data_IF_250725236488
#
_entry.id   IF_250725236488
#
_cell.length_a   1.000
_cell.length_b   1.000
_cell.length_c   1.000
_cell.angle_alpha   90.00
_cell.angle_beta   90.00
_cell.angle_gamma   90.00
#
_symmetry.space_group_name_H-M   'P 1'
#
loop_
_entity.id
_entity.type
_entity.pdbx_description
1 polymer ?
#
# COMPACT_ATOMS: atom_id res chain seq x y z
N UNK A 1 -16.43 -13.70 -10.71
CA UNK A 1 -16.00 -12.42 -10.92
C UNK A 1 -14.42 -12.92 -10.78
N UNK A 2 -13.50 -12.39 -10.42
CA UNK A 2 -11.90 -12.62 -10.02
C UNK A 2 -12.01 -11.46 -9.20
N UNK A 3 -11.47 -12.49 -8.24
CA UNK A 3 -11.26 -11.08 -6.98
C UNK A 3 -10.22 -10.15 -6.85
N UNK A 4 -10.44 -9.18 -6.11
CA UNK A 4 -9.84 -8.03 -6.28
C UNK A 4 -8.64 -7.93 -5.38
N UNK A 5 -7.38 -7.51 -5.51
CA UNK A 5 -6.14 -7.21 -4.96
C UNK A 5 -6.17 -5.53 -5.03
N UNK A 6 -6.19 -5.38 -3.74
CA UNK A 6 -5.58 -3.61 -3.49
C UNK A 6 -4.08 -3.44 -2.95
N UNK A 7 -3.48 -3.47 -3.94
CA UNK A 7 -2.16 -3.06 -3.33
C UNK A 7 -1.25 -1.99 -3.04
N UNK A 8 -1.22 -0.89 -1.53
CA UNK A 8 -0.33 0.20 -1.33
C UNK A 8 0.47 0.15 -1.97
N UNK A 9 1.36 1.39 -2.59
CA UNK A 9 2.48 1.73 -3.29
C UNK A 9 2.94 0.78 -4.24
N UNK A 10 1.80 0.34 -4.57
CA UNK A 10 1.97 -1.34 -6.34
C UNK A 10 3.09 -0.28 -7.37
N UNK A 11 3.21 1.07 -7.46
CA UNK A 11 4.30 1.20 -8.61
C UNK A 11 5.73 1.58 -8.16
N UNK A 12 5.71 1.11 -7.06
CA UNK A 12 7.82 0.95 -7.05
C UNK A 12 7.85 -0.45 -6.94
N UNK A 13 9.27 -0.35 -7.15
CA UNK A 13 9.69 -1.96 -6.83
C UNK A 13 9.31 -3.21 -6.81
N UNK A 14 9.42 -3.19 -5.51
CA UNK A 14 8.51 -4.70 -4.81
C UNK A 14 6.96 -4.27 -4.58
N UNK A 15 6.30 -3.03 -4.96
CA UNK A 15 4.80 -3.14 -4.59
C UNK A 15 4.57 -3.70 -6.45
N UNK A 16 5.20 -3.40 -7.85
CA UNK A 16 5.31 -3.49 -8.85
C UNK A 16 5.14 -5.15 -8.86
N UNK A 17 6.22 -5.73 -8.59
CA UNK A 17 6.34 -7.00 -9.06
C UNK A 17 4.86 -7.81 -8.12
N UNK A 18 4.60 -7.36 -7.35
CA UNK A 18 3.64 -8.02 -6.42
C UNK A 18 2.37 -7.81 -7.50
N UNK A 19 2.01 -7.18 -8.18
CA UNK A 19 0.95 -6.53 -8.77
C UNK A 19 1.07 -7.56 -9.81
N UNK A 20 2.30 -7.68 -10.74
CA UNK A 20 2.63 -8.42 -11.57
C UNK A 20 2.00 -9.75 -11.02
N UNK A 21 2.53 -10.16 -9.44
CA UNK A 21 2.59 -11.43 -9.30
C UNK A 21 1.04 -12.17 -8.79
N UNK A 22 0.22 -11.16 -8.77
CA UNK A 22 -1.14 -11.28 -8.26
C UNK A 22 -2.12 -11.29 -9.38
N UNK A 23 -2.11 -10.67 -10.43
CA UNK A 23 -2.35 -10.79 -11.83
C UNK A 23 -2.24 -11.78 -12.43
N UNK A 24 -0.61 -12.53 -12.64
CA UNK A 24 -0.25 -13.67 -12.78
C UNK A 24 -1.19 -14.58 -11.84
N UNK A 25 -1.94 -14.39 -11.05
CA UNK A 25 -2.36 -15.53 -10.39
C UNK A 25 -4.15 -15.56 -10.77
N UNK A 26 -4.48 -14.22 -11.05
CA UNK A 26 -6.07 -14.35 -11.48
C UNK A 26 -6.36 -13.12 -11.38
N UNK A 27 -5.87 -12.60 -10.15
CA UNK A 27 -7.05 -11.06 -9.29
C UNK A 27 -6.98 -10.11 -10.02
N UNK A 28 -8.20 -9.09 -9.86
CA UNK A 28 -8.10 -7.94 -10.60
C UNK A 28 -6.98 -7.14 -9.51
N UNK A 29 -6.33 -6.32 -10.44
CA UNK A 29 -4.99 -5.48 -9.30
C UNK A 29 -5.55 -4.25 -9.65
N UNK A 30 -5.57 -3.41 -8.55
CA UNK A 30 -5.89 -2.15 -8.24
C UNK A 30 -4.28 -1.43 -7.31
N UNK A 31 -3.94 -0.79 -7.75
CA UNK A 31 -2.45 0.12 -6.53
C UNK A 31 -3.29 1.70 -6.14
N UNK A 32 -2.72 1.61 -4.91
CA UNK A 32 -2.41 3.34 -4.77
C UNK A 32 -1.02 4.20 -5.22
N UNK A 33 -1.07 5.30 -5.03
CA UNK A 33 -0.45 6.31 -4.84
C UNK A 33 -0.26 7.45 -4.62
N UNK A 34 1.11 8.28 -4.41
CA UNK A 34 0.53 9.45 -3.25
C UNK A 34 -0.75 10.65 -4.07
N UNK A 35 -1.01 11.15 -3.59
CA UNK A 35 -1.76 12.02 -4.56
C UNK A 35 -1.26 13.21 -5.42
N UNK A 36 0.41 13.08 -4.78
CA UNK A 36 1.55 14.15 -5.74
C UNK A 36 1.93 13.76 -6.94
N UNK A 37 1.74 12.24 -6.99
CA UNK A 37 2.20 11.21 -7.71
C UNK A 37 2.17 11.75 -9.40
N UNK A 38 2.76 12.14 -10.36
CA UNK A 38 2.58 12.68 -11.35
C UNK A 38 3.27 11.45 -12.04
N UNK A 39 3.62 10.50 -11.96
CA UNK A 39 3.65 9.20 -13.06
C UNK A 39 2.86 8.35 -12.77
N UNK A 40 1.66 8.33 -12.67
CA UNK A 40 0.91 7.32 -12.81
C UNK A 40 0.20 6.76 -14.00
N UNK A 41 0.15 7.70 -14.77
CA UNK A 41 -0.79 7.47 -16.30
C UNK A 41 0.77 6.81 -17.08
N UNK A 42 2.07 7.20 -16.78
CA UNK A 42 3.01 6.41 -17.64
C UNK A 42 2.92 5.73 -16.72
N UNK A 43 3.29 4.53 -15.69
CA UNK A 43 3.51 3.95 -15.20
C UNK A 43 2.23 2.64 -15.46
N UNK A 44 1.06 3.32 -15.80
CA UNK A 44 -0.02 2.45 -15.88
C UNK A 44 -0.04 2.16 -17.84
N UNK A 45 0.50 2.82 -18.37
CA UNK A 45 0.74 2.69 -20.02
C UNK A 45 1.58 1.72 -20.37
N UNK A 46 2.67 1.99 -19.18
CA UNK A 46 4.05 0.80 -19.19
C UNK A 46 3.63 -0.64 -18.70
N UNK A 47 2.57 -0.92 -18.33
CA UNK A 47 2.07 -1.78 -17.93
C UNK A 47 0.99 -2.74 -18.60
N UNK A 48 0.12 -1.59 -19.58
CA UNK A 48 -0.21 -2.14 -20.64
C UNK A 48 -0.04 -2.77 -21.75
N UNK A 49 1.15 -2.18 -22.20
CA UNK A 49 2.41 -2.49 -22.86
C UNK A 49 2.71 -4.10 -22.68
N UNK A 50 3.17 -4.37 -21.39
CA UNK A 50 3.52 -5.74 -20.75
C UNK A 50 2.44 -6.61 -21.04
N UNK A 51 0.93 -6.29 -21.15
CA UNK A 51 0.04 -6.94 -21.02
C UNK A 51 -0.71 -6.69 -19.67
N UNK A 52 -0.56 -5.77 -18.77
CA UNK A 52 -1.60 -5.91 -17.54
C UNK A 52 -2.40 -4.68 -17.71
N UNK A 53 -3.49 -4.88 -17.14
CA UNK A 53 -4.47 -3.86 -17.04
C UNK A 53 -5.16 -3.58 -15.72
N UNK A 54 -3.97 -2.84 -15.20
CA UNK A 54 -4.65 -1.96 -13.66
C UNK A 54 -4.94 -1.15 -13.91
N UNK A 55 -5.44 -0.72 -12.12
CA UNK A 55 -5.94 0.86 -12.26
C UNK A 55 -5.30 1.16 -11.12
N UNK A 56 -4.75 2.35 -10.85
CA UNK A 56 -4.09 3.46 -9.38
C UNK A 56 -5.23 4.59 -9.39
N UNK A 57 -5.12 4.62 -8.12
CA UNK A 57 -6.09 5.54 -7.43
C UNK A 57 -4.89 6.53 -6.35
N UNK A 58 -5.12 7.76 -6.31
CA UNK A 58 -4.70 8.24 -5.54
C UNK A 58 -5.12 8.25 -3.90
N UNK A 59 -4.16 8.08 -3.07
CA UNK A 59 -4.06 7.89 -1.97
C UNK A 59 -3.08 8.08 -0.79
N UNK A 60 -3.18 8.76 0.14
CA UNK A 60 -2.48 9.23 1.33
C UNK A 60 -2.63 8.48 2.22
N UNK A 61 -2.60 7.05 2.38
CA UNK A 61 -1.78 6.25 3.37
C UNK A 61 -1.83 6.32 4.86
N UNK A 62 -1.13 7.86 5.00
CA UNK A 62 -1.16 8.20 6.00
C UNK A 62 -2.01 8.83 7.17
N UNK A 63 -3.11 9.15 5.81
CA UNK A 63 -4.58 9.74 6.64
C UNK A 63 -5.99 9.12 6.46
N UNK A 64 -6.12 8.70 7.58
CA UNK A 64 -7.60 7.95 7.64
C UNK A 64 -8.25 8.39 6.27
N UNK A 65 -8.69 9.88 6.53
CA UNK A 65 -9.98 10.08 5.20
C UNK A 65 -9.80 9.75 4.44
N UNK A 66 -8.37 9.77 4.09
CA UNK A 66 -7.95 9.75 2.44
C UNK A 66 -8.07 8.42 1.89
N UNK A 67 -7.49 7.46 3.14
CA UNK A 67 -7.70 5.74 3.03
C UNK A 67 -9.31 5.56 2.79
N UNK A 68 -9.71 5.85 3.31
CA UNK A 68 -11.55 5.70 3.71
C UNK A 68 -12.14 6.03 2.24
N UNK A 69 -11.75 7.38 1.70
CA UNK A 69 -12.19 7.58 0.69
C UNK A 69 -11.79 6.70 -0.73
N UNK A 70 -10.61 6.51 -0.93
CA UNK A 70 -10.01 5.47 -1.78
C UNK A 70 -9.95 4.26 -1.37
N UNK A 71 -10.61 3.26 -0.55
CA UNK A 71 -11.10 2.01 -0.88
C UNK A 71 -12.84 2.01 -0.69
N UNK A 72 -13.43 3.11 -0.83
CA UNK A 72 -14.62 3.40 -1.11
C UNK A 72 -15.05 3.39 -2.45
N UNK A 73 -13.66 4.25 -3.22
CA UNK A 73 -13.74 4.44 -4.92
C UNK A 73 -13.47 3.19 -5.55
N UNK A 74 -12.48 2.68 -5.06
CA UNK A 74 -12.18 0.88 -5.32
C UNK A 74 -13.54 0.29 -5.31
N UNK A 75 -14.15 0.40 -4.26
CA UNK A 75 -15.46 -0.97 -4.37
C UNK A 75 -16.43 -0.70 -5.59
N UNK A 76 -16.48 0.53 -5.15
CA UNK A 76 -18.00 1.56 -6.43
C UNK A 76 -17.04 0.74 -7.85
N UNK A 77 -15.87 1.19 -8.06
CA UNK A 77 -15.21 1.09 -9.69
C UNK A 77 -15.25 -0.11 -10.15
N UNK A 78 -14.64 -1.08 -9.01
CA UNK A 78 -14.19 -2.37 -9.65
C UNK A 78 -14.79 -3.35 -8.78
N UNK A 79 -14.68 -2.95 -7.67
CA UNK A 79 -15.28 -4.55 -6.68
C UNK A 79 -14.95 -4.88 -5.59
N UNK A 80 -15.14 -5.36 -4.51
CA UNK A 80 -15.38 -5.21 -3.01
C UNK A 80 -14.11 -5.83 -2.88
N UNK A 81 -12.88 -5.14 -2.50
CA UNK A 81 -11.62 -5.31 -1.82
C UNK A 81 -11.34 -7.00 -1.33
N UNK A 82 -11.17 -7.65 -1.58
CA UNK A 82 -11.01 -9.49 -1.24
C UNK A 82 -8.91 -9.26 -0.78
N UNK A 83 -8.22 -9.14 -1.24
CA UNK A 83 -6.86 -9.10 -0.65
C UNK A 83 -6.64 -7.46 -0.72
N UNK A 84 -6.08 -7.33 0.65
CA UNK A 84 -5.29 -5.84 0.57
C UNK A 84 -3.78 -6.10 1.12
N UNK A 85 -2.50 -5.93 0.42
CA UNK A 85 -1.19 -5.63 0.49
C UNK A 85 -0.70 -4.05 1.27
N UNK A 86 -0.67 -3.77 2.52
CA UNK A 86 0.02 -3.03 2.59
C UNK A 86 1.46 -2.88 2.25
N UNK A 87 2.02 -2.30 1.60
CA UNK A 87 3.32 -2.43 0.95
C UNK A 87 3.62 -0.84 0.75
N UNK A 88 3.09 0.22 0.93
CA UNK A 88 3.36 1.57 0.57
C UNK A 88 4.28 2.30 2.57
N UNK A 89 5.04 2.50 2.15
CA UNK A 89 6.59 2.76 2.90
C UNK A 89 7.16 3.81 2.64
N UNK A 90 8.02 4.67 3.55
CA UNK A 90 9.34 5.50 3.39
C UNK A 90 10.41 5.33 4.21
N UNK A 91 11.04 5.96 4.19
CA UNK A 91 12.08 5.63 4.86
C UNK A 91 12.77 7.28 5.39
N UNK A 92 13.42 7.56 6.38
CA UNK A 92 14.03 8.88 6.76
C UNK A 92 15.40 8.53 7.69
N UNK A 93 16.47 8.21 7.03
CA UNK A 93 17.23 7.23 7.89
C UNK A 93 18.34 8.16 8.28
N UNK A 94 18.95 8.50 9.26
CA UNK A 94 19.23 9.40 10.13
C UNK A 94 19.60 8.49 11.87
N UNK A 95 21.00 8.81 11.98
CA UNK A 95 21.63 8.43 13.15
C UNK A 95 20.26 9.09 14.43
N UNK A 96 20.04 8.31 15.44
CA UNK A 96 18.91 8.90 16.63
C UNK A 96 19.42 10.34 17.15
N UNK A 97 20.44 10.28 17.30
CA UNK A 97 20.85 12.01 17.90
C UNK A 97 20.54 13.36 16.99
N UNK A 98 20.53 12.73 15.57
CA UNK A 98 20.22 13.91 14.67
C UNK A 98 18.58 13.70 14.48
N UNK A 99 17.73 12.90 14.73
CA UNK A 99 16.51 12.02 14.62
C UNK A 99 15.84 13.22 15.05
N UNK A 100 14.66 14.09 14.10
CA UNK A 100 13.82 14.76 15.07
C UNK A 100 12.07 14.45 14.58
N UNK A 101 11.55 15.39 15.44
CA UNK A 101 9.90 14.60 15.45
C UNK A 101 9.52 14.23 14.57
N UNK A 102 9.49 15.25 13.47
CA UNK A 102 8.55 15.22 12.29
C UNK A 102 9.40 14.22 11.15
N UNK A 103 10.63 13.68 10.98
CA UNK A 103 11.09 12.79 10.69
C UNK A 103 10.67 11.22 10.97
N UNK A 104 10.59 11.04 12.72
CA UNK A 104 10.02 10.03 13.54
C UNK A 104 8.58 9.91 12.85
N UNK A 105 7.89 11.10 13.14
CA UNK A 105 5.83 10.78 12.89
C UNK A 105 5.68 10.29 11.31
N UNK A 106 7.04 10.98 10.36
CA UNK A 106 6.44 10.62 8.95
C UNK A 106 6.78 9.24 8.45
N UNK A 107 7.62 8.67 9.05
CA UNK A 107 7.75 7.27 8.81
C UNK A 107 6.81 6.43 10.04
N UNK A 108 6.20 6.53 11.41
CA UNK A 108 5.35 6.31 11.67
C UNK A 108 4.11 6.00 11.07
N UNK A 109 3.97 7.70 10.49
CA UNK A 109 1.93 7.62 10.49
C UNK A 109 2.00 6.49 8.59
N UNK A 110 3.26 6.48 7.87
CA UNK A 110 3.09 6.06 6.48
C UNK A 110 3.49 4.60 6.88
N UNK A 111 4.32 3.98 7.76
CA UNK A 111 4.48 2.52 7.20
C UNK A 111 3.53 1.65 8.64
N UNK A 112 3.17 2.65 9.85
CA UNK A 112 2.34 1.80 10.94
C UNK A 112 1.30 2.08 10.89
N UNK A 113 0.74 3.63 11.12
CA UNK A 113 -0.64 3.94 10.99
C UNK A 113 -1.59 3.58 9.46
N UNK A 114 -0.84 3.13 8.40
CA UNK A 114 -1.48 3.41 7.17
C UNK A 114 -2.09 1.72 7.42
N UNK A 115 -1.35 0.95 8.05
CA UNK A 115 -1.40 -0.58 8.19
C UNK A 115 -3.23 -0.59 8.70
N UNK A 116 -3.69 0.15 10.08
CA UNK A 116 -4.70 0.43 10.50
C UNK A 116 -5.97 1.29 9.30
N UNK A 117 -5.30 2.54 8.83
CA UNK A 117 -6.06 3.57 7.88
C UNK A 117 -6.50 2.62 6.59
N UNK A 118 -5.72 1.49 6.38
CA UNK A 118 -6.30 0.92 4.66
C UNK A 118 -6.95 -0.23 5.20
N UNK A 119 -6.73 -0.93 6.56
CA UNK A 119 -6.99 -2.36 6.97
C UNK A 119 -8.42 -2.18 7.27
N UNK A 120 -8.79 -1.51 8.10
CA UNK A 120 -10.19 -0.90 8.88
C UNK A 120 -11.28 -0.76 7.63
N UNK A 121 -10.98 0.10 6.10
CA UNK A 121 -12.15 0.24 5.20
C UNK A 121 -12.02 -1.13 4.96
N UNK A 122 -11.63 -2.20 4.65
CA UNK A 122 -11.96 -3.44 3.82
C UNK A 122 -12.32 -4.53 5.05
N UNK A 123 -12.27 -4.54 5.68
CA UNK A 123 -12.09 -5.67 7.12
C UNK A 123 -13.76 -6.20 7.51
N UNK A 124 -14.29 -5.20 7.47
CA UNK A 124 -15.65 -5.44 7.59
C UNK A 124 -16.06 -6.27 6.25
N UNK A 125 -16.46 -5.70 5.15
CA UNK A 125 -16.41 -6.29 4.15
C UNK A 125 -15.89 -8.09 3.85
N UNK A 126 -14.68 -7.56 4.12
CA UNK A 126 -14.27 -9.19 4.25
C UNK A 126 -14.74 -9.87 5.35
N UNK A 127 -15.25 -9.70 6.77
CA UNK A 127 -15.59 -10.82 7.42
C UNK A 127 -17.25 -10.75 6.96
N UNK A 128 -18.07 -10.09 6.54
CA UNK A 128 -19.34 -10.15 5.82
C UNK A 128 -19.24 -11.42 4.96
N UNK A 129 -18.39 -11.34 3.81
CA UNK A 129 -18.20 -12.28 2.46
C UNK A 129 -17.58 -14.02 3.09
N UNK A 130 -17.08 -14.03 4.20
CA UNK A 130 -16.12 -15.05 5.07
C UNK A 130 -15.02 -15.28 4.34
N UNK A 131 -14.25 -14.36 3.31
CA UNK A 131 -13.56 -14.54 3.28
C UNK A 131 -12.27 -13.32 3.20
N UNK A 132 -11.14 -13.28 3.12
CA UNK A 132 -10.65 -12.09 3.11
C UNK A 132 -9.03 -11.98 3.05
N UNK A 133 -8.03 -11.55 2.39
CA UNK A 133 -6.79 -11.81 3.26
C UNK A 133 -6.15 -10.14 3.39
N UNK A 134 -5.06 -9.82 4.41
CA UNK A 134 -4.51 -9.01 4.68
C UNK A 134 -2.80 -9.62 4.82
N UNK A 135 -1.84 -9.07 3.93
CA UNK A 135 -0.79 -8.64 3.71
C UNK A 135 0.13 -7.76 4.19
N UNK A 136 0.85 -7.86 5.19
CA UNK A 136 1.50 -6.43 5.63
C UNK A 136 3.15 -7.09 5.12
N UNK A 137 3.42 -5.94 4.33
CA UNK A 137 4.91 -5.95 4.40
C UNK A 137 5.79 -5.58 5.46
N UNK A 138 6.25 -6.19 5.70
CA UNK A 138 7.28 -5.74 7.07
C UNK A 138 8.97 -5.24 6.74
N UNK A 139 9.83 -5.66 7.17
CA UNK A 139 11.40 -5.65 7.13
C UNK A 139 12.10 -6.30 7.58
N UNK A 140 13.24 -7.18 7.40
CA UNK A 140 14.28 -7.57 8.16
C UNK A 140 14.68 -6.22 9.37
N UNK A 141 14.75 -5.21 9.40
CA UNK A 141 15.75 -3.77 9.84
C UNK A 141 14.23 -4.20 11.07
N UNK A 142 13.26 -4.47 11.12
CA UNK A 142 12.28 -4.44 12.32
C UNK A 142 12.56 -5.37 13.02
N UNK A 143 13.38 -7.19 12.76
CA UNK A 143 13.84 -7.78 13.85
C UNK A 143 15.25 -7.95 14.27
N UNK A 144 16.04 -7.35 13.46
CA UNK A 144 17.31 -7.04 13.67
C UNK A 144 17.97 -5.47 14.15
N UNK A 145 17.12 -4.50 13.90
CA UNK A 145 17.52 -2.98 13.56
C UNK A 145 18.67 -3.15 12.55
N UNK A 146 18.47 -1.26 12.25
CA UNK A 146 19.39 -0.87 11.61
C UNK A 146 20.24 0.37 12.25
N UNK A 147 21.56 0.87 11.90
CA UNK A 147 21.97 1.86 12.49
C UNK A 147 21.35 2.58 10.89
N UNK A 148 21.06 3.75 11.44
CA UNK A 148 20.07 4.78 11.06
C UNK A 148 18.72 4.75 10.83
N UNK A 149 18.12 3.80 11.18
CA UNK A 149 16.79 3.32 10.98
C UNK A 149 15.76 3.39 12.08
N UNK A 150 16.08 3.89 12.90
CA UNK A 150 15.82 3.65 15.05
C UNK A 150 13.99 3.85 14.11
N UNK A 151 13.74 4.70 13.56
CA UNK A 151 11.99 4.73 12.90
C UNK A 151 11.43 3.84 12.45
N UNK A 152 12.42 3.80 11.14
CA UNK A 152 12.02 2.71 10.36
C UNK A 152 11.92 1.43 11.05
N UNK A 153 12.72 1.29 11.97
CA UNK A 153 12.96 -0.20 12.90
C UNK A 153 11.66 -0.45 13.60
N UNK A 154 10.72 0.81 14.12
CA UNK A 154 10.20 0.91 14.87
C UNK A 154 8.61 0.39 14.47
N UNK A 155 8.80 0.53 13.52
CA UNK A 155 7.10 0.92 12.60
C UNK A 155 6.50 -0.16 11.97
#
# INVERSE_FOLDING_TARGET
MARVALVTGGMGGLGEAVCIKLAALGYTVVTTHSPGNTKAESWLAAMREQGYNFKAYPCDVSDYDSAQACVRQVEQEVGPVDVLVNNAGITRDMTFKKMDKPNWDAVMKTNLDSVFNMTKPVCDGMVERGWGRIINISSVNGQKGAFGQTNYSAA
#
